data_IF_697648782708
#
_entry.id   IF_697648782708
#
_cell.length_a   1.000
_cell.length_b   1.000
_cell.length_c   1.000
_cell.angle_alpha   90.00
_cell.angle_beta   90.00
_cell.angle_gamma   90.00
#
_symmetry.space_group_name_H-M   'P 1'
#
loop_
_entity.id
_entity.type
_entity.pdbx_description
1 polymer ?
#
# COMPACT_ATOMS: atom_id res chain seq x y z
N UNK A 1 5.87 -27.21 39.88
CA UNK A 1 5.72 -25.43 39.97
C UNK A 1 5.39 -25.29 38.55
N UNK A 2 4.71 -24.06 37.81
CA UNK A 2 5.07 -24.23 36.18
C UNK A 2 5.98 -23.00 36.49
N UNK A 3 6.76 -22.80 35.89
CA UNK A 3 8.08 -21.85 35.44
C UNK A 3 7.46 -20.86 35.00
N UNK A 4 6.90 -19.62 35.96
CA UNK A 4 6.21 -18.66 34.66
C UNK A 4 7.03 -17.50 34.24
N UNK A 5 7.26 -17.34 33.18
CA UNK A 5 8.60 -16.50 32.34
C UNK A 5 8.25 -15.63 31.34
N UNK A 6 8.80 -14.46 31.42
CA UNK A 6 8.51 -13.23 30.36
C UNK A 6 8.13 -13.25 29.63
N UNK A 7 6.92 -13.36 28.67
CA UNK A 7 6.87 -13.50 27.49
C UNK A 7 7.12 -12.60 26.34
N UNK A 8 7.88 -11.26 26.88
CA UNK A 8 9.16 -10.40 26.06
C UNK A 8 10.17 -10.65 26.03
N UNK A 9 10.96 -10.84 26.97
CA UNK A 9 12.20 -11.43 27.18
C UNK A 9 12.57 -12.85 27.74
N UNK A 10 11.87 -13.54 27.40
CA UNK A 10 12.09 -15.28 28.20
C UNK A 10 12.67 -15.23 29.62
N UNK A 11 12.90 -14.21 30.15
CA UNK A 11 13.71 -14.48 31.51
C UNK A 11 12.14 -14.97 32.48
N UNK A 12 12.80 -15.94 33.28
CA UNK A 12 12.05 -16.88 34.86
C UNK A 12 11.47 -15.43 35.31
N UNK A 13 10.35 -14.98 36.19
CA UNK A 13 10.07 -14.19 37.16
C UNK A 13 10.77 -14.22 38.14
N UNK A 14 11.10 -15.18 38.56
CA UNK A 14 11.51 -15.68 39.64
C UNK A 14 12.85 -14.99 39.77
N UNK A 15 13.49 -14.95 38.71
CA UNK A 15 14.82 -14.15 38.26
C UNK A 15 14.70 -12.40 37.79
N UNK A 16 13.32 -12.39 37.58
CA UNK A 16 13.26 -10.68 37.17
C UNK A 16 13.52 -10.18 38.37
N UNK A 17 14.31 -9.14 37.75
CA UNK A 17 14.92 -7.94 38.36
C UNK A 17 13.56 -7.15 38.45
N UNK A 18 13.36 -6.41 39.78
CA UNK A 18 12.21 -5.22 40.01
C UNK A 18 13.10 -3.72 39.98
N UNK A 19 12.61 -2.66 39.08
CA UNK A 19 13.19 -1.43 38.90
C UNK A 19 12.39 -1.03 40.62
N UNK A 20 13.44 -0.47 41.12
CA UNK A 20 12.98 0.49 42.23
C UNK A 20 13.73 1.69 42.04
N UNK A 21 12.92 2.77 42.89
CA UNK A 21 13.60 3.51 43.30
C UNK A 21 14.68 3.71 44.29
N UNK A 22 15.73 4.55 44.23
CA UNK A 22 16.90 4.66 44.86
C UNK A 22 16.22 5.61 46.15
N UNK A 23 15.27 6.60 45.97
CA UNK A 23 14.97 7.62 47.27
C UNK A 23 13.92 6.42 48.45
N UNK A 24 13.40 5.40 47.39
CA UNK A 24 12.50 4.93 48.50
C UNK A 24 12.45 3.32 47.86
N UNK A 25 12.73 2.76 48.76
CA UNK A 25 13.01 0.62 48.45
C UNK A 25 11.70 -0.01 48.00
N UNK A 26 10.50 1.38 47.66
CA UNK A 26 9.72 0.98 47.17
C UNK A 26 9.84 -0.20 45.42
N UNK A 27 9.37 -1.34 45.10
CA UNK A 27 9.10 -1.25 43.73
C UNK A 27 8.35 -0.79 42.66
N UNK A 28 8.57 0.25 41.75
CA UNK A 28 8.32 1.15 40.39
C UNK A 28 6.85 0.79 39.95
N UNK A 29 7.26 -1.11 40.17
CA UNK A 29 6.44 -1.76 38.63
C UNK A 29 6.37 -2.98 39.26
N UNK A 30 5.39 -3.69 39.22
CA UNK A 30 5.20 -5.57 39.45
C UNK A 30 4.96 -6.11 38.12
N UNK A 31 5.72 -7.51 38.32
CA UNK A 31 4.85 -8.19 36.87
C UNK A 31 3.33 -8.35 36.35
N UNK A 32 3.33 -8.15 35.45
CA UNK A 32 1.75 -8.03 35.23
C UNK A 32 1.46 -9.04 34.06
N UNK A 33 0.26 -10.12 34.31
CA UNK A 33 -0.15 -10.84 34.09
C UNK A 33 -1.82 -9.92 32.93
N UNK A 34 -1.29 -10.72 31.52
CA UNK A 34 -1.98 -10.08 30.78
C UNK A 34 -3.52 -10.91 30.59
N UNK A 35 -4.67 -9.78 30.75
CA UNK A 35 -6.07 -10.97 31.04
C UNK A 35 -6.27 -11.41 30.06
N UNK A 36 -6.26 -10.92 28.07
CA UNK A 36 -6.27 -11.69 27.36
C UNK A 36 -5.85 -13.02 26.93
N UNK A 37 -4.76 -13.54 27.37
CA UNK A 37 -3.99 -14.44 27.32
C UNK A 37 -3.33 -15.18 27.69
N UNK A 38 -3.36 -14.87 29.49
CA UNK A 38 -3.07 -14.81 30.45
C UNK A 38 -1.29 -15.07 30.86
N UNK A 39 -0.44 -14.50 29.52
CA UNK A 39 0.43 -14.66 29.74
C UNK A 39 1.20 -12.82 30.71
N UNK A 40 2.38 -13.67 31.06
CA UNK A 40 3.00 -12.70 31.90
C UNK A 40 4.28 -11.68 31.17
N UNK A 41 4.47 -10.57 31.86
CA UNK A 41 4.86 -9.21 31.65
C UNK A 41 6.07 -8.93 32.65
N UNK A 42 7.52 -9.16 32.18
CA UNK A 42 7.71 -8.93 34.06
C UNK A 42 8.50 -7.29 34.22
N UNK A 43 8.53 -7.06 35.41
CA UNK A 43 8.58 -5.02 35.62
C UNK A 43 9.47 -4.57 34.83
N UNK A 44 10.79 -5.52 34.35
CA UNK A 44 11.50 -4.19 33.55
C UNK A 44 10.84 -4.25 32.33
N UNK A 45 10.63 -5.12 31.35
CA UNK A 45 10.19 -4.74 30.23
C UNK A 45 9.07 -3.82 30.06
N UNK A 46 8.05 -3.64 31.29
CA UNK A 46 7.20 -2.85 31.18
C UNK A 46 7.56 -1.50 31.85
N UNK A 47 9.40 -1.06 32.92
CA UNK A 47 9.62 -0.23 32.53
C UNK A 47 10.72 0.42 31.46
N UNK A 48 11.02 -0.31 30.78
CA UNK A 48 11.63 -0.05 29.43
C UNK A 48 10.76 0.43 28.27
N UNK A 49 9.32 -0.55 27.93
CA UNK A 49 8.17 0.16 27.31
C UNK A 49 7.13 0.88 28.63
N UNK A 50 6.70 1.55 28.28
CA UNK A 50 5.73 1.87 29.73
C UNK A 50 4.51 1.26 28.40
N UNK A 51 4.47 1.09 27.46
CA UNK A 51 3.05 0.63 26.87
C UNK A 51 2.87 -1.06 27.12
N UNK A 52 3.76 -1.57 27.56
CA UNK A 52 3.38 -2.80 28.18
C UNK A 52 3.06 -2.86 29.48
N UNK A 53 2.68 -2.05 29.95
CA UNK A 53 1.80 -1.21 31.02
C UNK A 53 0.17 -1.55 31.02
N UNK A 54 -0.19 -1.33 29.94
CA UNK A 54 -1.46 -1.35 29.19
C UNK A 54 -1.48 -1.48 27.97
N UNK A 55 -0.69 -2.43 27.47
CA UNK A 55 -1.24 -3.12 25.75
C UNK A 55 -0.16 -4.53 25.89
N UNK A 56 -1.23 -5.24 25.46
CA UNK A 56 -0.37 -6.78 25.06
C UNK A 56 -0.23 -6.96 23.55
N UNK A 57 1.29 -7.35 23.57
CA UNK A 57 1.98 -7.25 22.33
C UNK A 57 1.75 -8.54 21.47
N UNK A 58 0.94 -9.02 22.08
CA UNK A 58 0.23 -10.56 21.40
C UNK A 58 -1.00 -10.53 20.90
N UNK A 59 -1.76 -10.35 21.67
CA UNK A 59 -3.23 -10.10 20.72
C UNK A 59 -3.77 -9.14 20.69
N UNK A 60 -2.19 -7.49 20.51
CA UNK A 60 -2.62 -6.58 20.28
C UNK A 60 -3.82 -5.43 20.99
N UNK A 61 -4.16 -6.10 21.78
CA UNK A 61 -5.31 -5.81 22.81
C UNK A 61 -4.96 -4.14 23.66
N UNK A 62 -5.93 -3.28 23.93
CA UNK A 62 -5.32 -2.44 24.79
C UNK A 62 -6.34 -2.15 26.34
N UNK A 63 -5.82 -2.46 27.55
CA UNK A 63 -6.56 -2.50 28.30
C UNK A 63 -6.75 -1.21 28.93
N UNK A 64 -6.52 -0.33 28.65
CA UNK A 64 -6.77 1.37 28.96
C UNK A 64 -7.95 1.76 28.41
N UNK A 65 -7.81 3.30 28.27
CA UNK A 65 -8.86 4.06 27.38
C UNK A 65 -7.89 3.73 25.38
N UNK A 66 -8.21 3.56 25.05
CA UNK A 66 -6.89 3.43 23.77
C UNK A 66 -8.15 3.47 22.98
N UNK A 67 -8.14 4.12 21.40
CA UNK A 67 -8.74 3.65 20.42
C UNK A 67 -8.68 2.72 19.84
N UNK A 68 -7.79 2.12 20.46
CA UNK A 68 -8.04 0.10 19.85
C UNK A 68 -9.02 -0.60 20.74
N UNK A 69 -10.13 -1.20 20.03
CA UNK A 69 -10.85 -2.30 20.30
C UNK A 69 -10.44 -3.35 21.75
N UNK A 70 -11.41 -2.91 22.90
CA UNK A 70 -10.62 -4.39 24.05
C UNK A 70 -10.62 -5.98 23.54
N UNK A 71 -11.76 -5.70 22.45
CA UNK A 71 -12.08 -7.04 21.92
C UNK A 71 -10.73 -7.57 21.22
N UNK A 72 -9.92 -7.09 20.70
CA UNK A 72 -9.03 -7.25 20.19
C UNK A 72 -9.18 -6.91 18.80
N UNK A 73 -8.48 -7.12 17.25
CA UNK A 73 -8.31 -7.07 16.23
C UNK A 73 -9.80 -8.27 15.78
N UNK A 74 -10.52 -7.88 15.22
CA UNK A 74 -11.82 -8.91 14.04
C UNK A 74 -11.41 -10.32 14.30
N UNK A 75 -12.24 -11.61 15.11
CA UNK A 75 -11.55 -12.70 14.49
C UNK A 75 -11.76 -12.59 13.08
N UNK A 76 -11.04 -13.53 11.87
CA UNK A 76 -11.35 -13.38 10.58
C UNK A 76 -12.45 -14.26 10.48
N UNK A 77 -13.25 -13.69 9.56
CA UNK A 77 -14.74 -14.65 9.18
C UNK A 77 -14.91 -15.69 9.37
N UNK A 78 -15.81 -16.39 10.32
CA UNK A 78 -15.48 -17.64 10.66
C UNK A 78 -16.12 -18.67 9.28
N UNK A 79 -14.67 -19.26 8.34
CA UNK A 79 -14.81 -19.72 7.04
C UNK A 79 -15.56 -21.09 7.52
N UNK A 80 -16.37 -21.49 8.73
CA UNK A 80 -17.36 -22.71 8.71
C UNK A 80 -18.84 -22.18 7.45
N UNK A 81 -19.17 -22.88 7.22
CA UNK A 81 -20.27 -23.09 5.84
C UNK A 81 -21.21 -23.46 6.99
N UNK A 82 -21.76 -22.80 7.79
CA UNK A 82 -23.30 -23.00 8.19
C UNK A 82 -23.95 -22.79 6.77
N UNK A 83 -24.31 -24.32 5.79
CA UNK A 83 -25.58 -23.88 5.41
C UNK A 83 -27.35 -23.91 6.45
N UNK A 84 -27.99 -22.84 6.28
CA UNK A 84 -28.91 -22.94 6.93
C UNK A 84 -29.97 -24.00 6.09
N UNK A 85 -30.40 -25.37 7.48
CA UNK A 85 -31.35 -26.18 6.08
C UNK A 85 -32.91 -25.36 6.71
N UNK A 86 -33.42 -24.78 5.73
CA UNK A 86 -34.66 -25.43 5.16
C UNK A 86 -34.96 -25.19 3.44
N UNK A 87 -35.65 -25.92 3.17
CA UNK A 87 -36.46 -26.33 1.70
C UNK A 87 -36.12 -26.76 0.96
N UNK A 88 -36.40 -28.23 0.64
CA UNK A 88 -36.66 -29.31 -0.09
C UNK A 88 -36.77 -28.13 -1.35
N UNK A 89 -35.98 -28.49 -2.86
CA UNK A 89 -36.72 -29.06 -3.91
C UNK A 89 -35.29 -29.51 -4.71
N UNK A 90 -35.50 -30.48 -5.30
CA UNK A 90 -34.77 -30.99 -6.96
C UNK A 90 -33.54 -30.90 -6.89
N UNK A 91 -33.33 -32.92 -7.48
CA UNK A 91 -32.34 -33.17 -7.83
C UNK A 91 -31.79 -32.75 -9.24
N UNK A 92 -30.83 -32.11 -9.61
CA UNK A 92 -30.40 -32.52 -10.64
C UNK A 92 -28.42 -32.41 -10.52
N UNK A 93 -28.00 -33.76 -11.10
CA UNK A 93 -26.85 -34.18 -10.44
C UNK A 93 -25.67 -32.67 -11.12
N UNK A 94 -24.54 -32.34 -9.63
CA UNK A 94 -23.44 -31.79 -10.75
C UNK A 94 -21.98 -33.07 -10.71
N UNK A 95 -21.11 -33.09 -11.42
CA UNK A 95 -20.11 -34.25 -11.31
C UNK A 95 -19.13 -33.87 -10.14
N UNK A 96 -18.73 -35.01 -9.05
CA UNK A 96 -17.67 -34.53 -8.36
C UNK A 96 -16.37 -34.30 -8.92
N UNK A 97 -16.25 -33.15 -8.32
CA UNK A 97 -14.64 -32.43 -8.70
C UNK A 97 -13.32 -33.78 -7.89
N UNK A 98 -12.60 -33.91 -9.14
CA UNK A 98 -11.68 -34.89 -8.30
C UNK A 98 -10.96 -34.38 -6.92
N UNK A 99 -10.13 -35.22 -6.35
CA UNK A 99 -9.87 -34.71 -4.93
C UNK A 99 -8.51 -34.11 -5.62
N UNK A 100 -8.12 -33.30 -4.99
CA UNK A 100 -6.42 -32.27 -4.88
C UNK A 100 -5.88 -33.79 -5.12
N UNK A 101 -4.69 -33.32 -5.87
CA UNK A 101 -3.55 -34.50 -5.80
C UNK A 101 -3.19 -34.56 -4.05
N UNK A 102 -2.29 -35.80 -3.91
CA UNK A 102 -1.81 -36.05 -2.71
C UNK A 102 -0.65 -35.04 -2.42
N UNK A 103 -0.28 -34.86 -1.10
CA UNK A 103 0.73 -33.81 -0.72
C UNK A 103 1.89 -34.53 -1.22
N UNK A 104 2.83 -34.87 -2.13
CA UNK A 104 3.70 -35.82 -2.10
C UNK A 104 4.91 -34.82 -1.13
N UNK A 105 5.69 -35.33 -0.10
CA UNK A 105 5.96 -35.72 0.77
C UNK A 105 7.35 -35.11 0.21
N UNK A 106 8.05 -33.22 -0.02
CA UNK A 106 9.13 -33.19 -0.70
C UNK A 106 10.02 -33.63 0.26
N UNK A 107 11.00 -34.26 -0.91
CA UNK A 107 12.57 -34.74 -0.19
C UNK A 107 12.95 -33.88 -0.03
N UNK A 108 13.68 -34.55 1.96
CA UNK A 108 14.73 -33.63 2.60
C UNK A 108 15.82 -33.34 0.81
N UNK A 109 15.87 -32.07 0.86
CA UNK A 109 17.23 -31.50 0.44
C UNK A 109 18.50 -32.56 0.93
N UNK A 110 19.16 -32.98 0.33
CA UNK A 110 20.63 -33.81 0.83
C UNK A 110 21.29 -32.70 1.11
N UNK A 111 21.36 -32.34 2.42
CA UNK A 111 23.07 -32.02 2.96
C UNK A 111 24.05 -33.35 2.64
N UNK A 112 24.46 -32.56 1.62
CA UNK A 112 25.95 -33.56 1.25
C UNK A 112 27.02 -32.96 2.74
N UNK A 113 27.24 -33.67 3.35
CA UNK A 113 28.04 -33.65 4.39
C UNK A 113 29.36 -33.82 3.75
N UNK A 114 30.51 -32.86 3.06
CA UNK A 114 31.91 -33.28 2.38
C UNK A 114 32.52 -32.88 3.59
N UNK A 115 32.93 -33.19 5.09
CA UNK A 115 34.07 -33.23 5.40
C UNK A 115 35.35 -33.75 4.97
N UNK A 116 36.20 -32.34 4.59
CA UNK A 116 37.83 -32.32 4.87
C UNK A 116 37.88 -30.93 5.21
N UNK A 117 38.46 -30.85 6.56
CA UNK A 117 39.26 -30.05 7.10
C UNK A 117 40.39 -29.42 6.46
N UNK A 118 40.30 -27.92 6.36
CA UNK A 118 41.84 -27.17 6.58
C UNK A 118 41.08 -25.61 7.11
N UNK A 119 41.83 -25.32 8.00
CA UNK A 119 42.39 -24.23 8.05
C UNK A 119 41.99 -23.01 7.67
N UNK A 120 41.60 -21.89 9.22
CA UNK A 120 40.95 -20.50 8.94
C UNK A 120 41.65 -19.72 8.55
N UNK A 121 40.71 -18.87 8.15
CA UNK A 121 40.97 -16.87 8.14
C UNK A 121 40.11 -16.58 7.53
N UNK A 122 39.65 -15.45 8.72
CA UNK A 122 38.63 -14.54 8.53
C UNK A 122 37.93 -14.12 7.43
N UNK A 123 36.71 -14.27 7.71
CA UNK A 123 35.03 -13.80 7.13
C UNK A 123 35.37 -12.58 6.97
N UNK A 124 35.91 -11.32 6.33
CA UNK A 124 35.16 -10.32 5.49
C UNK A 124 33.86 -10.07 4.64
N UNK A 125 32.91 -9.65 5.09
CA UNK A 125 31.16 -9.83 4.10
C UNK A 125 32.10 -8.08 3.46
N UNK A 126 32.47 -7.98 2.21
CA UNK A 126 33.08 -7.32 1.09
C UNK A 126 31.73 -7.97 0.12
N UNK A 127 30.77 -7.49 0.38
CA UNK A 127 29.62 -7.56 -1.09
C UNK A 127 29.39 -6.53 -2.13
N UNK A 128 30.72 -6.17 -2.35
CA UNK A 128 30.78 -5.16 -3.41
C UNK A 128 29.83 -5.31 -4.20
N UNK A 129 29.00 -4.58 -4.17
CA UNK A 129 27.90 -4.30 -5.32
C UNK A 129 28.23 -3.45 -6.66
N UNK A 130 28.25 -3.97 -7.64
CA UNK A 130 28.61 -3.78 -8.91
C UNK A 130 28.41 -2.18 -9.39
N UNK A 131 29.62 -1.21 -9.48
CA UNK A 131 29.59 -0.25 -9.88
C UNK A 131 28.70 -0.35 -11.47
N UNK A 132 27.76 0.57 -11.34
CA UNK A 132 27.14 1.44 -12.90
C UNK A 132 27.43 0.02 -13.89
N UNK A 133 27.00 -0.48 -13.84
CA UNK A 133 26.18 -1.07 -15.38
C UNK A 133 25.41 -0.49 -15.95
N UNK A 134 25.20 -0.12 -17.29
CA UNK A 134 24.73 0.88 -18.11
C UNK A 134 23.64 0.37 -17.24
N UNK A 135 22.50 0.38 -17.09
CA UNK A 135 20.86 -0.33 -16.87
C UNK A 135 20.29 0.02 -17.72
N UNK A 136 19.00 -0.54 -19.03
CA UNK A 136 18.62 -0.44 -19.68
C UNK A 136 16.93 0.16 -19.06
N UNK A 137 16.73 1.84 -19.29
CA UNK A 137 15.24 2.00 -19.16
C UNK A 137 14.84 1.63 -19.57
N UNK A 138 13.67 1.21 -19.29
CA UNK A 138 12.12 0.69 -19.62
C UNK A 138 10.73 1.84 -19.08
N UNK A 139 9.75 2.18 -19.84
CA UNK A 139 9.34 2.95 -19.86
C UNK A 139 7.91 1.98 -19.66
N UNK A 140 7.69 2.66 -18.45
CA UNK A 140 6.26 1.19 -18.14
C UNK A 140 5.00 2.17 -18.86
N UNK A 141 3.78 0.39 -19.73
CA UNK A 141 2.84 1.24 -20.50
C UNK A 141 1.95 1.06 -19.27
N UNK A 142 0.57 0.77 -19.37
CA UNK A 142 -0.83 0.25 -18.80
C UNK A 142 -0.81 -0.72 -18.71
N UNK A 143 -0.40 -1.66 -20.42
CA UNK A 143 -0.23 -3.18 -20.44
C UNK A 143 0.91 -3.93 -19.49
N UNK A 144 1.63 -2.89 -18.81
CA UNK A 144 2.78 -4.20 -18.46
C UNK A 144 2.70 -4.79 -17.16
N UNK A 145 3.36 -5.94 -17.22
CA UNK A 145 3.37 -6.61 -15.69
C UNK A 145 4.74 -7.04 -15.98
N UNK A 146 5.10 -7.55 -14.65
CA UNK A 146 6.21 -7.76 -14.48
C UNK A 146 6.76 -9.47 -15.36
N UNK A 147 5.28 -10.30 -15.35
CA UNK A 147 5.55 -10.87 -16.20
C UNK A 147 5.38 -10.90 -17.39
N UNK A 148 4.80 -10.39 -18.38
CA UNK A 148 5.31 -9.64 -19.55
C UNK A 148 6.92 -9.03 -19.98
N UNK A 149 7.16 -8.03 -18.56
CA UNK A 149 7.97 -7.88 -18.83
C UNK A 149 9.84 -8.86 -18.68
N UNK A 150 9.32 -10.08 -17.94
CA UNK A 150 10.27 -10.73 -17.58
C UNK A 150 10.20 -11.87 -18.93
N UNK A 151 9.66 -12.08 -19.74
CA UNK A 151 9.27 -12.50 -21.03
C UNK A 151 9.66 -11.34 -21.95
N UNK A 152 9.53 -10.61 -22.18
CA UNK A 152 10.30 -9.78 -23.20
C UNK A 152 11.68 -9.17 -23.25
N UNK A 153 12.35 -9.39 -21.96
CA UNK A 153 13.82 -9.00 -21.28
C UNK A 153 14.65 -10.41 -20.98
N UNK A 154 13.56 -11.13 -21.10
CA UNK A 154 14.29 -12.60 -20.54
C UNK A 154 15.00 -12.71 -19.72
N UNK A 155 14.49 -11.47 -18.60
CA UNK A 155 15.04 -11.32 -17.27
C UNK A 155 14.03 -12.10 -15.85
N UNK A 156 14.64 -12.79 -15.12
CA UNK A 156 13.68 -13.71 -14.24
C UNK A 156 12.86 -12.63 -13.31
N UNK A 157 11.83 -12.98 -13.25
CA UNK A 157 10.66 -12.27 -12.10
C UNK A 157 10.82 -11.92 -10.94
N UNK A 158 11.83 -12.89 -9.89
CA UNK A 158 12.94 -12.48 -8.69
C UNK A 158 13.99 -11.29 -8.89
N UNK A 159 14.65 -11.29 -9.77
CA UNK A 159 15.32 -10.36 -9.85
C UNK A 159 15.12 -9.27 -10.56
N UNK A 160 14.43 -8.92 -11.66
CA UNK A 160 13.36 -7.95 -11.25
C UNK A 160 13.09 -7.23 -10.44
N UNK A 161 12.13 -7.67 -9.82
CA UNK A 161 12.07 -7.56 -8.36
C UNK A 161 12.68 -6.79 -7.03
N UNK A 162 14.10 -7.43 -7.33
CA UNK A 162 15.11 -7.37 -6.25
C UNK A 162 15.83 -5.73 -6.67
N UNK A 163 16.18 -5.61 -8.40
CA UNK A 163 17.03 -5.05 -8.43
C UNK A 163 16.14 -3.34 -8.51
N UNK A 164 15.03 -3.48 -8.92
CA UNK A 164 14.12 -2.29 -8.88
C UNK A 164 13.47 -2.04 -7.74
N UNK A 165 13.55 -2.90 -6.22
CA UNK A 165 12.81 -2.87 -5.28
C UNK A 165 11.30 -2.58 -4.85
N UNK A 166 10.60 -3.97 -6.03
CA UNK A 166 9.40 -4.10 -5.97
C UNK A 166 9.02 -4.98 -4.78
N UNK A 167 8.17 -4.86 -4.17
CA UNK A 167 7.76 -5.57 -2.20
C UNK A 167 6.41 -6.65 -3.39
N UNK A 168 5.61 -5.48 -3.81
CA UNK A 168 4.28 -6.22 -4.88
C UNK A 168 4.55 -5.97 -6.02
N UNK A 169 3.59 -6.76 -7.17
CA UNK A 169 3.02 -6.54 -8.34
C UNK A 169 2.40 -5.74 -8.69
N UNK A 170 1.77 -4.48 -7.42
CA UNK A 170 0.95 -3.49 -7.77
C UNK A 170 2.40 -2.22 -7.77
N UNK A 171 2.79 -2.61 -7.36
CA UNK A 171 3.97 -1.39 -7.26
C UNK A 171 4.66 -1.10 -8.32
N UNK A 172 4.26 -1.82 -9.45
CA UNK A 172 4.83 -1.48 -10.93
C UNK A 172 4.26 -0.31 -11.72
N UNK A 173 2.63 -0.81 -11.42
CA UNK A 173 1.95 0.48 -11.88
C UNK A 173 1.63 1.91 -11.16
N UNK A 174 2.50 2.11 -9.81
CA UNK A 174 3.06 3.11 -9.79
C UNK A 174 4.33 3.86 -10.43
N UNK A 175 4.75 3.75 -11.07
CA UNK A 175 6.40 3.95 -11.62
C UNK A 175 5.99 4.63 -12.96
N UNK A 176 6.91 5.43 -13.16
CA UNK A 176 7.06 5.72 -14.92
C UNK A 176 7.91 4.72 -15.71
N UNK A 177 8.66 4.64 -15.11
CA UNK A 177 9.90 3.39 -15.43
C UNK A 177 10.62 2.32 -14.72
N UNK A 178 11.19 1.74 -15.26
CA UNK A 178 12.28 0.39 -14.29
C UNK A 178 13.37 -0.05 -15.10
N UNK A 179 14.14 -0.06 -14.03
CA UNK A 179 16.15 -0.12 -14.93
C UNK A 179 15.36 -2.17 -15.00
N UNK A 180 16.02 -2.48 -16.28
CA UNK A 180 16.67 -4.14 -16.77
C UNK A 180 18.11 -4.34 -16.47
N UNK A 181 18.69 -5.38 -15.77
CA UNK A 181 19.82 -5.24 -15.30
C UNK A 181 20.54 -5.66 -16.53
N UNK A 182 21.68 -5.00 -16.72
CA UNK A 182 22.23 -5.79 -18.14
C UNK A 182 22.94 -7.09 -17.97
N UNK A 183 23.33 -7.83 -16.76
CA UNK A 183 23.38 -9.07 -16.71
C UNK A 183 22.96 -9.80 -17.60
N UNK A 184 21.58 -9.88 -17.48
CA UNK A 184 20.54 -10.46 -18.43
C UNK A 184 19.92 -10.05 -19.71
N UNK A 185 20.35 -8.65 -19.89
CA UNK A 185 19.41 -8.10 -21.44
C UNK A 185 20.89 -6.98 -21.67
N UNK A 186 21.34 -7.44 -22.88
CA UNK A 186 21.65 -6.28 -23.52
C UNK A 186 21.65 -5.67 -24.69
N UNK A 187 20.28 -5.26 -25.36
CA UNK A 187 19.63 -5.35 -26.51
C UNK A 187 19.28 -3.72 -26.05
N UNK A 188 18.36 -3.20 -27.41
CA UNK A 188 18.06 -2.13 -27.21
C UNK A 188 16.82 -2.03 -26.11
N UNK A 189 16.48 -0.77 -25.78
CA UNK A 189 14.90 -0.36 -24.98
C UNK A 189 14.21 -0.71 -25.99
N UNK A 190 13.38 -1.77 -25.08
CA UNK A 190 11.99 -2.48 -26.12
C UNK A 190 10.90 -1.38 -26.05
N UNK A 191 10.63 -0.21 -25.12
CA UNK A 191 9.63 0.90 -24.72
C UNK A 191 10.15 2.04 -25.82
N UNK A 192 8.78 2.67 -25.97
CA UNK A 192 8.83 4.02 -26.43
C UNK A 192 9.10 5.37 -25.28
N UNK A 193 10.12 5.99 -25.37
CA UNK A 193 9.90 6.88 -23.97
C UNK A 193 8.95 7.85 -24.39
N UNK A 194 7.89 8.08 -23.44
CA UNK A 194 7.25 9.24 -23.58
C UNK A 194 7.65 10.54 -24.06
N UNK A 195 6.75 11.00 -25.03
CA UNK A 195 7.12 12.45 -25.61
C UNK A 195 7.63 13.68 -24.43
N UNK A 196 8.52 14.36 -24.31
CA UNK A 196 8.99 15.08 -23.26
C UNK A 196 8.24 16.21 -23.56
N UNK A 197 7.68 16.62 -24.20
CA UNK A 197 7.16 17.41 -25.07
C UNK A 197 5.11 18.09 -24.89
N UNK A 198 4.98 16.64 -24.88
CA UNK A 198 3.24 16.15 -24.47
C UNK A 198 3.43 15.85 -22.94
N UNK A 199 4.42 15.36 -22.36
CA UNK A 199 4.19 15.55 -21.02
C UNK A 199 4.03 17.36 -20.07
N UNK A 200 5.02 17.68 -20.82
CA UNK A 200 4.99 19.26 -20.49
C UNK A 200 4.08 20.08 -20.39
N UNK A 201 3.24 19.57 -22.06
CA UNK A 201 1.45 20.21 -22.27
C UNK A 201 1.22 19.74 -20.77
N UNK A 202 0.73 18.56 -20.70
CA UNK A 202 -0.25 17.79 -19.85
C UNK A 202 0.43 18.65 -18.73
N UNK A 203 1.38 18.59 -18.09
CA UNK A 203 2.01 19.57 -16.74
C UNK A 203 0.99 20.60 -16.68
N UNK A 204 1.60 21.59 -17.78
CA UNK A 204 1.54 23.19 -18.10
C UNK A 204 -0.39 22.93 -17.60
N UNK A 205 -1.16 22.59 -18.61
CA UNK A 205 -2.76 21.58 -18.29
C UNK A 205 -2.82 21.76 -17.04
N UNK A 206 -2.84 20.93 -16.54
CA UNK A 206 -3.15 20.93 -14.86
C UNK A 206 -2.68 22.28 -14.17
N UNK A 207 -1.54 22.89 -14.40
CA UNK A 207 -1.07 23.95 -13.47
C UNK A 207 -1.78 25.36 -13.88
N UNK A 208 -2.32 25.45 -15.31
CA UNK A 208 -3.19 25.97 -15.39
C UNK A 208 -4.61 26.22 -14.39
N UNK A 209 -5.44 24.87 -14.71
CA UNK A 209 -6.49 23.81 -14.24
C UNK A 209 -6.36 24.75 -12.54
N UNK A 210 -5.58 24.06 -11.68
CA UNK A 210 -5.24 24.81 -10.64
C UNK A 210 -5.16 26.45 -10.51
N UNK A 211 -4.76 27.14 -11.32
CA UNK A 211 -4.23 28.57 -10.80
C UNK A 211 -5.54 29.39 -11.50
N UNK A 212 -6.33 28.70 -12.10
CA UNK A 212 -7.38 29.58 -12.85
C UNK A 212 -8.88 28.82 -12.11
N UNK A 213 -8.71 27.80 -11.45
CA UNK A 213 -10.03 27.36 -10.90
C UNK A 213 -10.88 26.39 -11.52
N UNK A 214 -10.45 26.39 -13.10
CA UNK A 214 -11.37 25.80 -14.27
C UNK A 214 -10.77 24.85 -14.24
N UNK A 215 -11.94 23.95 -13.75
CA UNK A 215 -12.12 22.21 -14.34
C UNK A 215 -12.00 21.87 -15.45
N UNK A 216 -12.68 22.82 -16.84
CA UNK A 216 -12.84 22.22 -17.91
C UNK A 216 -11.82 22.34 -18.55
N UNK A 217 -11.40 21.11 -19.32
CA UNK A 217 -10.21 20.81 -19.70
C UNK A 217 -10.48 21.45 -21.38
N UNK A 218 -11.30 21.91 -22.31
CA UNK A 218 -11.29 21.76 -23.10
C UNK A 218 -11.20 23.37 -23.14
N UNK A 219 -11.60 24.42 -22.04
CA UNK A 219 -11.08 25.90 -22.12
C UNK A 219 -9.70 25.97 -21.69
N UNK A 220 -8.99 25.12 -20.56
CA UNK A 220 -7.76 25.03 -20.39
C UNK A 220 -6.85 24.83 -21.96
N UNK A 221 -7.37 24.11 -22.58
CA UNK A 221 -6.43 23.59 -23.65
C UNK A 221 -6.27 25.14 -25.33
N UNK A 222 -7.90 25.69 -24.83
CA UNK A 222 -7.83 26.69 -25.79
C UNK A 222 -6.77 27.95 -24.97
N UNK A 223 -7.37 28.35 -24.08
CA UNK A 223 -6.07 29.67 -23.30
C UNK A 223 -4.42 28.58 -23.60
N UNK A 224 -3.92 27.94 -23.72
CA UNK A 224 -3.06 27.25 -23.82
C UNK A 224 -2.21 27.23 -25.28
N UNK A 225 -2.86 27.15 -26.37
CA UNK A 225 -2.99 26.99 -27.70
C UNK A 225 -2.91 28.59 -27.93
N UNK A 226 -3.95 29.21 -27.16
CA UNK A 226 -3.68 30.89 -27.71
C UNK A 226 -2.57 31.61 -27.18
N UNK A 227 -2.04 31.00 -26.47
CA UNK A 227 -0.82 31.50 -25.78
C UNK A 227 0.60 31.23 -26.12
N UNK A 228 0.98 29.93 -26.67
CA UNK A 228 2.11 28.98 -27.10
C UNK A 228 2.51 28.71 -26.20
N UNK A 229 1.55 27.91 -25.40
CA UNK A 229 1.49 27.05 -24.14
C UNK A 229 2.57 27.94 -23.03
N UNK A 230 2.46 29.32 -22.97
CA UNK A 230 3.09 29.77 -21.84
C UNK A 230 1.67 29.67 -20.75
N UNK A 231 2.46 29.47 -19.44
CA UNK A 231 1.60 29.15 -18.53
C UNK A 231 0.85 30.63 -17.86
N UNK A 232 1.73 31.55 -17.71
CA UNK A 232 1.24 32.87 -17.14
C UNK A 232 0.87 33.37 -18.16
N UNK A 233 0.92 33.56 -19.09
CA UNK A 233 -0.37 34.56 -19.87
C UNK A 233 -1.27 34.17 -20.28
N UNK A 234 -1.76 32.60 -20.05
CA UNK A 234 -2.71 31.95 -20.27
C UNK A 234 -3.57 32.10 -19.11
N UNK A 235 -3.29 32.35 -17.64
CA UNK A 235 -3.78 32.22 -16.46
C UNK A 235 -4.44 34.20 -16.68
N UNK A 236 -3.30 35.02 -16.88
CA UNK A 236 -3.49 36.24 -17.05
C UNK A 236 -4.51 36.49 -18.02
N UNK A 237 -4.49 36.24 -18.87
CA UNK A 237 -6.00 36.11 -20.24
C UNK A 237 -7.30 35.47 -19.66
N UNK A 238 -7.07 34.47 -18.92
CA UNK A 238 -8.14 34.14 -18.55
C UNK A 238 -8.70 35.15 -16.86
N UNK A 239 -7.79 35.48 -16.52
CA UNK A 239 -7.98 36.29 -15.49
C UNK A 239 -8.63 37.61 -16.11
N UNK A 240 -8.60 38.03 -17.13
CA UNK A 240 -8.52 39.56 -17.65
C UNK A 240 -9.85 38.96 -18.39
N UNK A 241 -10.06 37.87 -18.69
CA UNK A 241 -11.65 37.76 -19.73
C UNK A 241 -12.81 37.50 -18.41
N UNK A 242 -12.28 37.04 -17.19
CA UNK A 242 -13.40 37.11 -15.98
C UNK A 242 -13.32 38.73 -15.23
N UNK A 243 -12.43 39.54 -15.27
CA UNK A 243 -12.80 40.68 -14.87
C UNK A 243 -13.32 41.41 -15.92
N UNK A 244 -13.50 40.99 -17.11
CA UNK A 244 -14.37 41.91 -17.79
C UNK A 244 -15.55 41.11 -17.80
N UNK A 245 -15.60 40.34 -17.92
CA UNK A 245 -17.29 39.55 -17.35
C UNK A 245 -18.11 40.67 -16.34
N UNK A 246 -17.40 40.65 -15.21
CA UNK A 246 -17.43 40.92 -13.99
C UNK A 246 -17.99 42.68 -14.10
N UNK A 247 -17.32 43.24 -14.87
CA UNK A 247 -17.42 44.73 -15.40
C UNK A 247 -18.21 44.98 -16.28
N UNK A 248 -18.98 44.15 -17.22
CA UNK A 248 -19.88 43.89 -17.92
C UNK A 248 -20.84 43.20 -17.78
N UNK A 249 -21.77 42.99 -16.93
CA UNK A 249 -22.63 42.50 -16.58
C UNK A 249 -23.82 42.17 -18.44
N UNK A 250 -23.84 41.03 -18.49
CA UNK A 250 -24.68 40.85 -20.01
C UNK A 250 -26.14 41.60 -19.58
N UNK A 251 -26.70 42.89 -20.41
CA UNK A 251 -27.86 43.43 -19.92
C UNK A 251 -28.86 42.80 -21.02
N UNK A 252 -30.05 42.13 -20.46
CA UNK A 252 -30.98 42.07 -21.37
C UNK A 252 -31.26 40.76 -22.02
N UNK A 253 -31.79 39.96 -22.05
CA UNK A 253 -33.69 39.58 -21.50
C UNK A 253 -33.44 38.24 -20.70
N UNK A 254 -35.00 38.53 -19.67
CA UNK A 254 -34.66 37.42 -18.80
C UNK A 254 -35.75 36.24 -19.07
N UNK A 255 -35.30 35.42 -18.39
CA UNK A 255 -35.85 34.46 -17.70
C UNK A 255 -35.30 33.62 -16.81
N UNK A 256 -36.12 33.35 -15.68
CA UNK A 256 -35.47 32.91 -14.88
C UNK A 256 -34.58 31.52 -14.81
N UNK A 257 -33.36 31.61 -14.59
CA UNK A 257 -32.47 30.14 -14.39
C UNK A 257 -31.58 30.64 -12.97
N UNK A 258 -31.98 31.13 -11.87
CA UNK A 258 -31.56 30.88 -10.49
C UNK A 258 -30.96 29.34 -9.69
N UNK A 259 -29.84 28.96 -9.93
CA UNK A 259 -29.82 27.97 -9.08
C UNK A 259 -28.90 26.65 -10.19
N UNK A 260 -27.89 26.97 -10.75
CA UNK A 260 -26.76 25.64 -10.85
C UNK A 260 -25.40 26.61 -10.81
N UNK A 261 -25.14 26.79 -9.70
CA UNK A 261 -23.61 27.05 -9.21
C UNK A 261 -23.56 27.69 -7.69
N UNK A 262 -23.85 26.61 -7.08
CA UNK A 262 -23.24 25.76 -5.44
C UNK A 262 -23.36 25.45 -4.97
N UNK A 263 -23.16 24.03 -5.30
CA UNK A 263 -22.34 22.79 -4.44
C UNK A 263 -21.58 21.89 -4.37
N UNK A 264 -20.27 22.54 -4.22
CA UNK A 264 -19.08 22.42 -3.48
C UNK A 264 -19.58 22.33 -2.19
N UNK A 265 -19.84 21.46 -0.84
CA UNK A 265 -19.53 21.11 0.24
C UNK A 265 -20.57 21.03 0.96
N UNK A 266 -20.50 19.68 1.52
CA UNK A 266 -20.97 18.78 3.27
C UNK A 266 -22.38 18.22 3.10
N UNK A 267 -22.47 17.01 3.10
CA UNK A 267 -22.61 15.83 3.84
C UNK A 267 -24.31 15.18 4.05
N UNK A 268 -23.50 14.42 3.72
CA UNK A 268 -24.86 13.16 4.19
C UNK A 268 -25.75 12.37 3.51
N UNK A 269 -25.82 10.80 3.88
CA UNK A 269 -26.74 9.88 4.50
C UNK A 269 -27.84 9.49 3.04
N UNK A 270 -27.65 8.38 3.02
CA UNK A 270 -28.75 7.08 2.47
C UNK A 270 -28.81 7.67 1.10
N UNK A 271 -29.11 6.39 0.21
CA UNK A 271 -29.82 5.35 0.36
C UNK A 271 -31.39 5.47 -0.75
N UNK A 272 -31.75 4.04 -1.49
CA UNK A 272 -32.39 4.29 -2.64
C UNK A 272 -32.47 4.72 -3.91
N UNK A 273 -32.55 3.85 -4.72
CA UNK A 273 -32.77 2.67 -5.80
C UNK A 273 -33.79 3.18 -6.27
N UNK A 274 -34.13 3.91 -7.76
CA UNK A 274 -35.32 3.16 -9.00
C UNK A 274 -34.47 3.05 -9.93
N UNK A 275 -35.10 1.99 -10.78
CA UNK A 275 -35.17 1.48 -11.69
C UNK A 275 -35.52 2.41 -12.87
N UNK A 276 -35.32 2.27 -14.27
CA UNK A 276 -36.09 2.33 -15.11
C UNK A 276 -35.53 1.82 -16.34
N UNK A 277 -36.18 0.89 -17.02
CA UNK A 277 -36.21 0.23 -18.51
C UNK A 277 -37.12 1.63 -19.48
N UNK A 278 -36.52 1.38 -20.65
CA UNK A 278 -37.09 1.40 -21.41
C UNK A 278 -36.37 2.29 -23.08
N UNK A 279 -36.05 1.27 -23.83
CA UNK A 279 -36.47 0.70 -25.32
C UNK A 279 -37.15 1.67 -25.81
N UNK A 280 -36.59 2.07 -27.08
CA UNK A 280 -36.94 2.35 -28.04
C UNK A 280 -35.64 2.30 -29.49
#
# INVERSE_FOLDING_TARGET
MATEACCTCATLLTEAKVPYDPSSEKPLLFNRRLSCCSREICALCQYKNPRFQSYCPFCQISSGPSALPKEGLRLPPSYTRTAPTTATVSSSARPSSPPPPPYEDHHPYQTTTSTSSHDGTTRDTNTTRPENTDDTIHHISPDDSLASLSLAYKVPVPVLRSHNNLYSDSLLAARKYIFIPRTHYDGPPLSTPPDPDEEARKTKLRRWMVATKCADYSVATLYLKGSDYNLDLAVEAFKADEEWEKSHPLKGKGKDSRAVRSRFGQRGGGGSSISAQLSQ
#
